data_IF_325674510929
#
_entry.id   IF_325674510929
#
_cell.length_a   1.000
_cell.length_b   1.000
_cell.length_c   1.000
_cell.angle_alpha   90.00
_cell.angle_beta   90.00
_cell.angle_gamma   90.00
#
_symmetry.space_group_name_H-M   'P 1'
#
loop_
_entity.id
_entity.type
_entity.pdbx_description
1 polymer ?
#
# COMPACT_ATOMS: atom_id res chain seq x y z
N UNK A 1 -7.76 23.93 6.19
CA UNK A 1 -7.08 24.02 4.94
C UNK A 1 -8.11 23.47 4.42
N UNK A 2 -8.49 22.81 2.59
CA UNK A 2 -9.09 21.95 2.41
C UNK A 2 -8.05 20.95 1.25
N UNK A 3 -8.13 19.81 1.61
CA UNK A 3 -7.62 18.15 1.14
C UNK A 3 -7.91 18.02 0.47
N UNK A 4 -8.38 17.35 -0.68
CA UNK A 4 -8.67 15.83 -1.56
C UNK A 4 -7.75 15.20 -1.47
N UNK A 5 -7.85 13.83 -1.24
CA UNK A 5 -6.97 13.03 -1.49
C UNK A 5 -7.75 12.22 -2.85
N UNK A 6 -7.08 11.77 -3.79
CA UNK A 6 -7.35 11.17 -4.95
C UNK A 6 -6.33 9.72 -5.68
N UNK A 7 -6.80 9.33 -6.59
CA UNK A 7 -6.47 8.21 -6.85
C UNK A 7 -6.06 6.94 -6.13
N UNK A 8 -7.19 6.42 -5.82
CA UNK A 8 -7.78 5.64 -4.51
C UNK A 8 -8.68 4.54 -4.82
N UNK A 9 -8.31 3.16 -5.25
CA UNK A 9 -8.93 2.45 -5.23
C UNK A 9 -10.39 1.90 -5.00
N UNK A 10 -10.44 1.97 -3.01
CA UNK A 10 -11.46 1.96 -2.29
C UNK A 10 -10.65 0.82 -1.03
N UNK A 11 -11.81 0.75 0.12
CA UNK A 11 -10.87 0.00 1.25
C UNK A 11 -11.00 -1.46 1.15
N UNK A 12 -11.47 -2.38 -0.30
CA UNK A 12 -11.49 -3.91 0.27
C UNK A 12 -9.68 -4.21 -0.53
N UNK A 13 -9.02 -3.01 -0.36
CA UNK A 13 -7.39 -3.50 0.12
C UNK A 13 -6.93 -2.91 0.85
N UNK A 14 -6.71 -3.90 2.01
CA UNK A 14 -6.91 -2.87 2.87
C UNK A 14 -5.74 -2.15 3.49
N UNK A 15 -4.77 -2.85 2.52
CA UNK A 15 -3.37 -1.39 2.70
C UNK A 15 -3.33 0.07 2.13
N UNK A 16 -4.95 0.02 0.62
CA UNK A 16 -5.24 1.46 0.11
C UNK A 16 -6.30 2.02 1.46
N UNK A 17 -6.80 1.74 1.95
CA UNK A 17 -7.81 1.62 3.50
C UNK A 17 -6.60 2.83 4.71
N UNK A 18 -5.74 1.32 4.81
CA UNK A 18 -4.68 1.98 6.03
C UNK A 18 -3.71 3.27 5.12
N UNK A 19 -3.29 3.71 4.33
CA UNK A 19 -2.94 4.98 3.68
C UNK A 19 -4.07 6.46 4.02
N UNK A 20 -5.89 6.26 3.58
CA UNK A 20 -6.64 6.67 3.79
C UNK A 20 -6.43 7.27 5.40
N UNK A 21 -6.62 5.99 6.00
CA UNK A 21 -7.05 6.09 7.60
C UNK A 21 -5.42 7.02 8.04
N UNK A 22 -4.57 6.56 8.11
CA UNK A 22 -3.08 7.03 8.70
C UNK A 22 -3.12 8.26 7.91
N UNK A 23 -3.01 8.40 7.10
CA UNK A 23 -2.68 9.95 6.48
C UNK A 23 -3.68 11.02 7.02
N UNK A 24 -4.97 10.78 6.47
CA UNK A 24 -6.29 11.72 7.22
C UNK A 24 -5.94 11.44 8.93
N UNK A 25 -5.88 10.64 9.96
CA UNK A 25 -5.44 11.20 11.23
C UNK A 25 -4.04 11.96 11.53
N UNK A 26 -3.22 12.07 10.63
CA UNK A 26 -1.63 12.93 10.90
C UNK A 26 -1.77 14.07 10.14
N UNK A 27 -2.87 14.36 9.54
CA UNK A 27 -2.95 15.52 9.10
C UNK A 27 -4.00 16.24 9.89
N UNK A 28 -5.37 15.51 10.52
CA UNK A 28 -5.81 16.53 11.34
C UNK A 28 -5.42 16.68 12.81
N UNK A 29 -4.73 15.41 13.50
CA UNK A 29 -3.73 16.04 14.49
C UNK A 29 -2.77 17.09 14.48
N UNK A 30 -2.29 17.61 13.32
CA UNK A 30 -1.39 18.74 13.34
C UNK A 30 -2.42 20.11 12.78
N UNK A 31 -3.36 19.44 11.99
CA UNK A 31 -3.87 21.30 11.33
C UNK A 31 -5.34 21.73 12.16
N UNK A 32 -5.97 21.83 13.67
CA UNK A 32 -7.13 22.27 13.63
C UNK A 32 -7.52 22.66 12.78
N UNK A 33 -8.30 22.56 12.04
CA UNK A 33 -9.59 23.63 10.63
C UNK A 33 -9.37 22.65 9.02
N UNK A 34 -8.72 21.61 9.47
CA UNK A 34 -8.35 20.74 7.91
C UNK A 34 -9.33 20.18 7.74
N UNK A 35 -9.93 20.29 6.24
CA UNK A 35 -10.96 19.22 5.76
C UNK A 35 -10.43 18.14 4.70
N UNK A 36 -10.78 17.40 4.87
CA UNK A 36 -9.99 15.84 4.01
C UNK A 36 -11.06 15.51 3.36
N UNK A 37 -11.41 15.30 2.40
CA UNK A 37 -11.93 14.77 1.34
C UNK A 37 -11.52 13.86 0.64
N UNK A 38 -12.19 12.87 0.63
CA UNK A 38 -11.25 11.46 -0.38
C UNK A 38 -12.14 11.49 -1.91
N UNK A 39 -11.81 11.40 -2.81
CA UNK A 39 -12.08 10.89 -4.10
C UNK A 39 -11.97 9.24 -4.48
N UNK A 40 -12.92 7.99 -4.49
CA UNK A 40 -12.66 6.83 -4.24
C UNK A 40 -13.36 6.30 -5.87
N UNK A 41 -12.70 5.28 -6.27
CA UNK A 41 -13.11 4.30 -7.29
C UNK A 41 -14.37 3.31 -6.77
N UNK A 42 -14.53 3.68 -5.63
CA UNK A 42 -15.04 2.48 -4.76
C UNK A 42 -15.68 2.95 -3.20
N UNK A 43 -16.95 4.58 -3.46
CA UNK A 43 -16.81 5.52 -2.18
C UNK A 43 -17.70 4.77 -1.16
N UNK A 44 -18.50 3.88 -1.31
CA UNK A 44 -19.46 2.76 -0.71
C UNK A 44 -18.37 1.76 0.34
N UNK A 45 -17.24 1.69 0.15
CA UNK A 45 -16.20 0.77 0.97
C UNK A 45 -15.60 1.64 1.86
N UNK A 46 -15.52 2.89 2.09
CA UNK A 46 -14.66 3.84 2.94
C UNK A 46 -15.71 4.86 3.57
N UNK A 47 -16.91 4.66 3.69
CA UNK A 47 -17.37 5.11 4.34
C UNK A 47 -17.89 4.54 6.02
N UNK A 48 -16.42 3.39 6.14
CA UNK A 48 -15.71 2.85 7.22
C UNK A 48 -14.97 3.87 8.06
N UNK A 49 -14.24 4.96 7.25
CA UNK A 49 -13.22 5.88 7.52
C UNK A 49 -13.87 6.97 8.25
N UNK A 50 -14.26 7.04 10.22
CA UNK A 50 -14.88 7.82 10.49
C UNK A 50 -14.34 9.77 10.34
N UNK A 51 -12.75 9.84 10.05
CA UNK A 51 -12.12 11.13 10.51
C UNK A 51 -12.20 11.86 8.55
N UNK A 52 -12.85 11.28 7.64
CA UNK A 52 -12.87 11.59 6.37
C UNK A 52 -14.39 12.49 6.90
N UNK A 53 -14.38 14.27 5.93
CA UNK A 53 -15.27 14.96 5.86
C UNK A 53 -16.39 14.68 4.71
N UNK A 54 -15.64 14.50 3.67
CA UNK A 54 -16.87 13.86 2.91
C UNK A 54 -15.88 12.78 1.56
N UNK A 55 -16.98 11.87 1.22
CA UNK A 55 -16.12 10.83 0.37
C UNK A 55 -16.78 11.04 -1.27
N UNK A 56 -16.28 11.37 -2.18
CA UNK A 56 -17.00 11.52 -3.83
C UNK A 56 -16.56 10.12 -4.41
N UNK A 57 -17.73 9.85 -5.16
CA UNK A 57 -17.59 9.32 -6.60
C UNK A 57 -16.22 9.72 -7.72
N UNK A 58 -15.57 8.76 -7.95
CA UNK A 58 -13.96 8.91 -8.45
C UNK A 58 -13.68 7.72 -9.31
N UNK A 59 -14.60 6.78 -9.82
CA UNK A 59 -14.54 6.45 -10.82
C UNK A 59 -14.88 6.78 -12.18
N UNK A 60 -13.62 5.93 -12.85
CA UNK A 60 -13.42 6.51 -14.68
C UNK A 60 -14.66 6.42 -15.28
N UNK A 61 -15.34 7.81 -15.83
CA UNK A 61 -16.65 7.41 -17.19
C UNK A 61 -16.31 7.24 -18.28
N UNK A 62 -17.20 6.36 -18.64
CA UNK A 62 -17.00 6.23 -20.50
C UNK A 62 -17.48 7.19 -20.64
N UNK A 63 -17.22 7.88 -22.57
CA UNK A 63 -17.58 8.53 -23.74
C UNK A 63 -18.32 7.53 -24.41
N UNK A 64 -20.12 7.80 -24.19
CA UNK A 64 -20.88 8.03 -24.98
C UNK A 64 -20.37 7.71 -26.29
N UNK A 65 -20.45 6.50 -26.84
CA UNK A 65 -19.96 6.58 -28.91
C UNK A 65 -20.99 7.33 -29.35
N UNK A 66 -20.59 8.07 -30.51
CA UNK A 66 -21.31 9.04 -31.08
C UNK A 66 -22.06 10.24 -30.42
N UNK A 67 -21.63 10.47 -29.43
CA UNK A 67 -21.81 11.63 -28.42
C UNK A 67 -21.19 12.53 -29.30
N UNK A 68 -21.24 14.22 -28.97
CA UNK A 68 -20.72 15.41 -29.31
C UNK A 68 -19.19 15.26 -28.70
N UNK A 69 -18.67 14.47 -27.00
CA UNK A 69 -17.90 14.60 -26.48
C UNK A 69 -16.65 13.50 -27.14
N UNK A 70 -17.61 12.34 -27.81
CA UNK A 70 -17.07 11.37 -28.65
C UNK A 70 -16.64 11.82 -30.05
N UNK A 71 -16.80 12.56 -30.62
CA UNK A 71 -16.27 13.54 -32.09
C UNK A 71 -15.60 14.31 -31.88
N UNK A 72 -15.00 14.94 -31.23
CA UNK A 72 -13.98 15.62 -30.12
C UNK A 72 -13.27 14.65 -29.98
N UNK A 73 -13.47 13.93 -29.20
CA UNK A 73 -12.02 12.98 -28.32
C UNK A 73 -11.24 12.27 -29.93
N UNK A 74 -12.55 12.12 -30.67
CA UNK A 74 -11.95 11.07 -31.84
C UNK A 74 -11.15 12.09 -33.08
N UNK A 75 -11.71 13.67 -33.22
CA UNK A 75 -10.32 14.31 -33.91
C UNK A 75 -9.86 14.59 -33.60
N UNK A 76 -9.37 14.87 -31.78
CA UNK A 76 -8.14 15.24 -31.75
C UNK A 76 -7.41 14.14 -31.78
N UNK A 77 -7.41 13.09 -31.10
CA UNK A 77 -7.14 11.97 -31.32
C UNK A 77 -6.46 11.36 -32.40
N UNK A 78 -7.08 11.53 -33.93
CA UNK A 78 -6.61 11.62 -35.34
C UNK A 78 -5.81 12.10 -36.08
N UNK A 79 -6.53 13.53 -35.64
CA UNK A 79 -5.77 14.93 -36.10
C UNK A 79 -4.30 15.51 -35.45
N UNK A 80 -4.70 15.58 -34.15
CA UNK A 80 -3.21 15.90 -33.43
C UNK A 80 -2.94 14.38 -32.47
N UNK A 81 -3.04 13.27 -32.20
CA UNK A 81 -2.68 12.77 -31.18
C UNK A 81 -3.05 12.80 -29.79
N UNK A 82 -3.54 13.48 -29.67
CA UNK A 82 -4.18 14.76 -28.38
C UNK A 82 -5.04 13.31 -27.72
N UNK A 83 -5.01 12.62 -27.04
CA UNK A 83 -6.12 11.77 -25.99
C UNK A 83 -6.49 12.80 -24.55
N UNK A 84 -5.63 13.74 -24.72
CA UNK A 84 -6.13 14.51 -23.23
C UNK A 84 -7.35 15.05 -23.00
N UNK A 85 -8.64 15.45 -23.91
CA UNK A 85 -10.03 15.66 -23.97
C UNK A 85 -10.19 14.56 -23.07
N UNK A 86 -10.36 13.47 -23.60
CA UNK A 86 -11.21 11.76 -23.87
C UNK A 86 -10.50 12.03 -22.11
N UNK A 87 -8.89 11.58 -21.61
CA UNK A 87 -9.18 11.57 -20.41
C UNK A 87 -9.82 12.55 -19.15
N UNK A 88 -9.62 13.50 -19.88
CA UNK A 88 -9.95 14.37 -18.64
C UNK A 88 -11.71 14.00 -18.68
N UNK A 89 -12.56 13.89 -20.05
CA UNK A 89 -13.87 13.78 -19.34
C UNK A 89 -14.35 12.30 -18.98
N UNK A 90 -13.20 11.84 -19.11
CA UNK A 90 -13.71 10.14 -18.56
C UNK A 90 -13.21 10.11 -16.51
N UNK A 91 -12.44 11.37 -16.33
CA UNK A 91 -11.89 11.36 -15.36
C UNK A 91 -12.58 12.69 -14.37
N UNK A 92 -13.89 13.20 -15.28
CA UNK A 92 -14.19 14.10 -15.15
C UNK A 92 -15.08 14.20 -13.21
N UNK A 93 -14.85 13.42 -12.86
CA UNK A 93 -15.49 13.30 -11.45
C UNK A 93 -14.60 13.23 -10.66
N UNK A 94 -13.09 12.79 -10.82
CA UNK A 94 -12.14 13.97 -10.08
C UNK A 94 -12.06 14.86 -10.67
N UNK A 95 -12.03 15.33 -11.72
CA UNK A 95 -11.15 16.81 -12.04
C UNK A 95 -12.40 18.29 -12.06
N UNK A 96 -13.55 17.94 -11.59
CA UNK A 96 -14.88 18.63 -10.96
C UNK A 96 -14.62 18.98 -10.07
N UNK A 97 -13.95 18.56 -8.87
CA UNK A 97 -13.75 18.88 -7.49
C UNK A 97 -12.52 19.74 -7.07
N UNK A 98 -11.48 19.57 -8.20
CA UNK A 98 -10.12 20.47 -7.79
C UNK A 98 -10.32 21.85 -7.49
N UNK A 99 -11.80 22.48 -8.22
CA UNK A 99 -11.53 23.97 -7.88
C UNK A 99 -12.09 24.31 -6.16
N UNK A 100 -12.51 23.23 -5.57
CA UNK A 100 -13.23 23.28 -4.53
C UNK A 100 -12.38 22.54 -3.49
N UNK A 101 -11.22 22.64 -3.31
CA UNK A 101 -9.87 22.71 -2.75
C UNK A 101 -9.05 23.35 -2.66
N UNK A 102 -7.96 23.23 -1.96
CA UNK A 102 -6.79 24.41 -1.65
C UNK A 102 -5.32 23.13 -2.27
N UNK A 103 -5.77 21.77 -1.68
CA UNK A 103 -4.36 21.22 -2.10
C UNK A 103 -4.97 19.45 -2.64
N UNK A 104 -4.44 19.41 -3.50
CA UNK A 104 -4.33 17.43 -4.03
C UNK A 104 -3.61 17.02 -3.41
N UNK A 105 -3.60 15.44 -2.82
CA UNK A 105 -2.86 14.56 -2.67
C UNK A 105 -2.93 13.30 -3.26
N UNK A 106 -1.97 12.97 -4.31
CA UNK A 106 -2.01 11.84 -4.73
C UNK A 106 -1.60 10.25 -4.02
N UNK A 107 -2.18 9.65 -4.01
CA UNK A 107 -2.48 9.20 -2.41
C UNK A 107 -2.24 7.40 -2.58
N UNK A 108 -1.85 7.27 -4.05
CA UNK A 108 -1.93 5.67 -4.73
C UNK A 108 -0.23 5.18 -4.96
N UNK A 109 0.70 6.29 -4.82
CA UNK A 109 2.27 5.57 -3.82
C UNK A 109 3.08 4.67 -5.31
N UNK A 110 2.61 4.11 -5.13
CA UNK A 110 2.63 2.82 -6.08
C UNK A 110 1.90 2.79 -7.60
N UNK A 111 1.41 3.59 -8.03
CA UNK A 111 0.43 3.75 -9.05
C UNK A 111 1.53 3.70 -10.43
N UNK A 112 2.58 4.73 -10.41
CA UNK A 112 3.71 4.99 -11.03
C UNK A 112 4.40 3.48 -11.66
N UNK A 113 4.19 2.25 -10.46
CA UNK A 113 4.84 1.47 -10.59
C UNK A 113 4.40 -0.20 -11.85
N UNK A 114 2.67 0.41 -11.87
CA UNK A 114 2.02 -0.37 -12.90
C UNK A 114 1.94 0.10 -14.39
N UNK A 115 3.29 0.56 -15.14
CA UNK A 115 2.72 0.88 -16.40
C UNK A 115 3.02 2.24 -16.35
N UNK A 116 2.57 2.87 -18.02
CA UNK A 116 1.83 4.17 -17.93
C UNK A 116 0.44 4.56 -17.10
N UNK A 117 0.73 5.70 -16.84
CA UNK A 117 -0.85 6.38 -16.39
C UNK A 117 -0.65 7.14 -16.98
N UNK A 118 -1.82 7.53 -18.59
CA UNK A 118 -2.24 8.68 -18.91
C UNK A 118 -2.94 9.03 -18.38
N UNK A 119 -4.33 8.78 -17.80
CA UNK A 119 -5.64 9.45 -16.98
C UNK A 119 -4.63 10.21 -15.85
N UNK A 120 -3.83 9.48 -14.79
CA UNK A 120 -3.53 10.05 -13.45
C UNK A 120 -3.10 11.45 -13.84
N UNK A 121 -1.99 11.55 -15.55
CA UNK A 121 -1.24 12.45 -15.73
C UNK A 121 -1.89 13.49 -16.21
N UNK A 122 -3.13 13.03 -17.02
CA UNK A 122 -4.14 14.15 -17.39
C UNK A 122 -4.82 15.02 -15.65
N UNK A 123 -5.30 14.41 -14.83
CA UNK A 123 -5.47 14.85 -13.52
C UNK A 123 -4.37 15.79 -12.81
N UNK A 124 -3.47 15.12 -13.10
CA UNK A 124 -2.58 15.99 -12.48
C UNK A 124 -1.72 17.65 -13.28
N UNK A 125 -2.12 17.36 -14.66
CA UNK A 125 -2.14 18.30 -15.29
C UNK A 125 -3.38 19.48 -15.25
N UNK A 126 -4.57 18.58 -14.82
CA UNK A 126 -5.90 20.18 -14.52
C UNK A 126 -5.37 20.32 -13.02
N UNK A 127 -5.20 19.40 -12.27
CA UNK A 127 -4.38 19.98 -10.90
C UNK A 127 -3.97 21.45 -10.65
N UNK A 128 -2.80 21.34 -11.65
CA UNK A 128 -1.94 22.25 -11.80
C UNK A 128 -2.49 23.22 -13.12
N UNK A 129 -2.95 23.24 -14.29
CA UNK A 129 -4.05 24.64 -14.69
C UNK A 129 -5.03 25.21 -13.98
N UNK A 130 -5.48 24.53 -12.99
CA UNK A 130 -6.44 25.20 -11.85
C UNK A 130 -6.07 25.83 -10.91
N UNK A 131 -4.24 26.52 -11.40
CA UNK A 131 -3.76 26.90 -10.00
C UNK A 131 -3.40 26.09 -8.49
N UNK A 132 -3.85 25.11 -8.40
CA UNK A 132 -3.64 23.94 -6.76
C UNK A 132 -2.14 23.44 -7.09
N UNK A 133 -1.92 23.14 -5.60
CA UNK A 133 -1.16 22.60 -5.25
C UNK A 133 -1.15 21.03 -5.32
N UNK A 134 0.09 20.34 -5.85
CA UNK A 134 -0.34 18.84 -5.77
C UNK A 134 0.53 18.19 -5.46
N UNK A 135 0.55 17.32 -4.35
CA UNK A 135 1.68 16.39 -3.65
C UNK A 135 1.37 15.04 -4.40
N UNK A 136 2.66 14.11 -4.72
CA UNK A 136 2.64 12.73 -4.60
C UNK A 136 3.28 12.42 -2.98
N UNK A 137 2.08 11.38 -2.55
CA UNK A 137 1.51 11.64 -1.09
C UNK A 137 2.06 9.78 -0.77
N UNK A 138 3.40 9.59 -0.24
CA UNK A 138 4.13 8.56 0.20
C UNK A 138 4.03 7.37 -0.75
N UNK A 139 5.10 7.96 -1.87
CA UNK A 139 5.52 6.74 -3.50
C UNK A 139 6.34 6.30 -2.92
N UNK A 140 6.47 4.84 -3.55
CA UNK A 140 7.53 3.81 -3.78
C UNK A 140 7.68 3.77 -5.63
N UNK A 141 8.42 4.32 -6.06
CA UNK A 141 8.95 4.17 -7.62
C UNK A 141 10.19 3.38 -7.63
N UNK A 142 10.34 2.59 -8.83
CA UNK A 142 11.48 1.49 -8.81
C UNK A 142 12.86 2.16 -9.89
N UNK A 143 13.74 2.05 -10.49
CA UNK A 143 14.61 2.41 -11.53
C UNK A 143 13.39 1.92 -12.80
N UNK A 144 13.14 0.61 -12.88
CA UNK A 144 12.85 -0.32 -13.70
C UNK A 144 11.59 0.43 -14.35
N UNK A 145 11.03 1.19 -13.50
CA UNK A 145 9.20 1.98 -13.94
C UNK A 145 9.35 3.25 -14.41
N UNK A 146 10.50 4.08 -14.40
CA UNK A 146 10.84 5.57 -14.56
C UNK A 146 11.12 5.21 -16.54
N UNK A 147 9.90 6.00 -17.19
CA UNK A 147 9.87 6.19 -18.26
C UNK A 147 9.90 7.68 -17.97
N UNK A 148 10.09 8.32 -19.63
CA UNK A 148 10.51 9.96 -20.02
C UNK A 148 9.25 10.61 -19.12
N UNK A 149 8.08 10.49 -19.70
CA UNK A 149 6.54 10.48 -20.13
C UNK A 149 6.30 10.66 -18.32
N UNK A 150 6.89 9.68 -17.51
CA UNK A 150 6.45 9.73 -15.88
C UNK A 150 7.51 10.62 -15.39
N UNK A 151 9.02 10.82 -15.44
CA UNK A 151 10.00 11.66 -14.96
C UNK A 151 9.26 13.20 -15.43
N UNK A 152 8.52 13.67 -16.62
CA UNK A 152 7.86 14.49 -16.88
C UNK A 152 6.90 15.08 -16.22
N UNK A 153 5.52 14.13 -16.14
CA UNK A 153 4.75 14.37 -14.98
C UNK A 153 5.02 14.47 -13.77
N UNK A 154 6.07 13.75 -13.16
CA UNK A 154 6.79 13.80 -11.91
C UNK A 154 7.37 15.26 -11.46
N UNK A 155 7.52 16.32 -12.80
CA UNK A 155 7.76 17.22 -12.57
C UNK A 155 7.08 18.62 -11.95
N UNK A 156 5.86 17.86 -12.45
CA UNK A 156 4.29 18.57 -12.26
C UNK A 156 4.17 18.88 -10.92
N UNK A 157 4.68 18.36 -9.94
CA UNK A 157 4.15 17.92 -8.55
C UNK A 157 5.21 19.34 -8.13
N UNK A 158 4.33 19.98 -6.94
CA UNK A 158 5.08 21.18 -6.17
C UNK A 158 5.94 20.24 -4.80
N UNK A 159 5.65 19.13 -4.60
CA UNK A 159 5.90 18.01 -3.94
C UNK A 159 6.29 16.79 -3.75
N UNK A 160 6.82 15.97 -4.02
CA UNK A 160 6.79 14.73 -4.03
C UNK A 160 7.79 13.89 -2.51
N UNK A 161 6.71 12.99 -1.86
CA UNK A 161 6.68 12.54 -0.75
C UNK A 161 7.54 11.12 -0.67
N UNK A 162 8.76 10.29 -0.37
CA UNK A 162 9.09 9.11 -1.01
C UNK A 162 9.06 8.65 0.21
N UNK A 163 8.08 7.63 0.46
CA UNK A 163 8.08 6.95 1.70
C UNK A 163 8.95 5.60 2.45
N UNK A 164 10.17 5.88 1.22
CA UNK A 164 11.69 4.89 1.50
C UNK A 164 12.75 5.73 1.06
N UNK A 165 14.00 4.97 1.16
CA UNK A 165 15.32 5.61 0.91
C UNK A 165 15.50 5.08 -0.27
N UNK A 166 15.48 4.45 -0.98
CA UNK A 166 15.89 3.94 -2.69
C UNK A 166 14.86 4.69 -3.58
N UNK A 167 13.46 4.95 -3.03
CA UNK A 167 12.61 5.43 -4.15
C UNK A 167 13.36 6.75 -3.70
N UNK A 168 13.66 7.33 -2.51
CA UNK A 168 13.98 9.08 -2.35
C UNK A 168 15.23 9.24 -3.30
N UNK A 169 16.20 8.42 -3.50
CA UNK A 169 17.62 8.69 -3.91
C UNK A 169 17.41 8.04 -4.98
N UNK A 170 16.54 7.17 -5.52
CA UNK A 170 16.44 7.33 -7.26
C UNK A 170 15.87 8.11 -8.05
N UNK A 171 14.94 9.00 -6.92
CA UNK A 171 14.34 10.20 -7.74
C UNK A 171 15.13 11.35 -7.60
N UNK A 172 15.94 11.70 -6.63
CA UNK A 172 16.85 12.88 -6.87
C UNK A 172 18.15 12.55 -8.08
N UNK A 173 18.43 11.47 -8.07
CA UNK A 173 19.01 10.99 -9.07
C UNK A 173 19.21 11.57 -10.36
N UNK A 174 17.68 10.89 -10.75
CA UNK A 174 16.60 11.23 -11.62
C UNK A 174 16.57 12.96 -11.92
N UNK A 175 17.62 13.91 -11.00
CA UNK A 175 17.41 15.60 -11.49
C UNK A 175 16.08 15.81 -10.88
N UNK A 176 15.03 15.10 -9.36
CA UNK A 176 13.62 15.93 -8.96
C UNK A 176 14.39 16.31 -7.74
N UNK A 177 13.98 17.45 -7.51
CA UNK A 177 14.36 18.25 -6.71
C UNK A 177 13.46 18.73 -4.95
N UNK A 178 12.59 18.68 -5.75
CA UNK A 178 11.45 18.24 -4.91
C UNK A 178 10.91 17.49 -3.86
N UNK A 179 12.05 16.06 -3.90
CA UNK A 179 11.84 15.20 -3.65
C UNK A 179 11.87 14.75 -1.65
N UNK A 180 11.43 14.92 -1.13
CA UNK A 180 11.30 14.92 0.58
C UNK A 180 11.11 13.40 1.00
N UNK A 181 11.88 12.93 1.85
CA UNK A 181 11.99 11.42 2.05
C UNK A 181 11.21 12.15 3.80
N UNK A 182 9.88 10.54 4.08
CA UNK A 182 9.31 10.80 4.82
C UNK A 182 9.31 9.02 5.01
N UNK A 183 8.38 8.21 5.94
CA UNK A 183 7.81 6.80 5.93
C UNK A 183 6.42 7.03 5.75
N UNK A 184 6.14 5.56 5.39
CA UNK A 184 4.27 5.15 4.80
C UNK A 184 3.59 5.57 6.28
N UNK A 185 2.86 6.90 6.16
CA UNK A 185 1.59 6.93 6.65
C UNK A 185 1.05 5.90 7.67
N UNK A 186 0.79 4.35 7.49
CA UNK A 186 -0.06 3.23 7.82
C UNK A 186 1.38 2.54 8.95
N UNK A 187 2.20 3.27 9.42
CA UNK A 187 3.23 3.06 10.10
C UNK A 187 2.52 3.65 11.62
N UNK A 188 1.57 4.56 11.19
CA UNK A 188 0.91 5.28 12.65
C UNK A 188 -0.13 5.06 12.86
N UNK A 189 -1.19 4.00 11.83
CA UNK A 189 -2.43 3.59 11.94
C UNK A 189 -2.24 2.60 13.38
N UNK A 190 -3.86 3.11 13.93
CA UNK A 190 -4.18 2.65 15.25
C UNK A 190 -4.35 1.35 14.74
N UNK A 191 -4.80 0.03 15.76
CA UNK A 191 -5.24 -0.96 15.84
C UNK A 191 -6.52 -1.30 16.47
N UNK A 192 -7.42 -2.21 16.58
CA UNK A 192 -8.41 -2.38 17.16
C UNK A 192 -8.23 -4.07 17.25
N UNK A 193 -8.49 -4.46 18.77
CA UNK A 193 -8.09 -5.79 18.98
C UNK A 193 -9.65 -6.78 19.33
N UNK A 194 -9.78 -7.40 18.40
CA UNK A 194 -11.00 -8.28 18.44
C UNK A 194 -10.62 -9.64 18.97
N UNK A 195 -11.70 -9.96 19.50
CA UNK A 195 -11.42 -11.41 20.62
C UNK A 195 -10.51 -12.17 19.34
N UNK A 196 -9.86 -13.34 20.07
CA UNK A 196 -8.85 -14.21 19.26
C UNK A 196 -10.22 -15.50 18.69
N UNK A 197 -10.09 -15.95 17.32
CA UNK A 197 -10.72 -17.21 17.09
C UNK A 197 -10.51 -18.53 18.23
N UNK A 198 -10.74 -19.17 17.66
CA UNK A 198 -10.84 -20.93 18.26
C UNK A 198 -9.69 -21.14 17.53
N UNK A 199 -8.76 -21.66 18.56
CA UNK A 199 -7.09 -22.36 18.05
C UNK A 199 -6.01 -21.11 17.62
N UNK A 200 -6.45 -20.44 17.84
CA UNK A 200 -5.07 -19.05 18.58
C UNK A 200 -4.51 -19.58 19.46
N UNK A 201 -2.86 -19.35 19.81
CA UNK A 201 -2.09 -19.20 20.17
C UNK A 201 -1.47 -18.17 20.63
N UNK A 202 -1.94 -17.42 22.27
CA UNK A 202 -1.43 -16.30 22.51
C UNK A 202 0.47 -16.20 22.66
N UNK A 203 0.89 -15.30 22.16
CA UNK A 203 2.63 -15.31 21.82
C UNK A 203 3.15 -16.51 21.62
N UNK A 204 2.54 -17.71 20.47
CA UNK A 204 2.68 -18.97 19.61
C UNK A 204 1.84 -18.61 18.35
N UNK A 205 1.29 -17.65 17.90
CA UNK A 205 0.91 -17.62 16.47
C UNK A 205 1.99 -16.96 15.49
N UNK A 206 1.95 -17.48 14.37
CA UNK A 206 2.49 -17.11 12.85
C UNK A 206 1.55 -16.60 11.97
N UNK A 207 1.29 -15.55 11.67
CA UNK A 207 0.80 -15.03 10.80
C UNK A 207 1.44 -15.35 9.28
N UNK A 208 0.74 -15.71 8.51
CA UNK A 208 1.30 -15.80 7.02
C UNK A 208 -0.08 -15.59 6.19
N UNK A 209 0.32 -14.29 5.25
CA UNK A 209 -0.50 -13.41 3.91
C UNK A 209 0.47 -14.34 2.66
N UNK A 210 -0.58 -14.55 1.87
CA UNK A 210 0.36 -15.13 0.45
C UNK A 210 -0.66 -14.50 -0.50
N UNK A 211 -0.33 -13.69 -1.81
CA UNK A 211 -1.15 -13.19 -2.51
C UNK A 211 -1.25 -13.72 -4.14
N UNK A 212 -2.53 -13.69 -4.84
CA UNK A 212 -2.28 -14.17 -5.97
C UNK A 212 -1.33 -13.31 -6.85
N UNK A 213 -1.03 -12.70 -6.61
CA UNK A 213 -0.48 -11.29 -7.67
C UNK A 213 1.13 -12.00 -7.23
N UNK A 214 1.81 -12.92 -6.07
CA UNK A 214 2.98 -13.34 -6.25
C UNK A 214 3.00 -14.37 -7.14
N UNK A 215 1.62 -15.45 -6.73
CA UNK A 215 1.54 -16.93 -7.52
C UNK A 215 1.16 -16.83 -8.98
N UNK A 216 0.75 -15.69 -9.34
CA UNK A 216 0.88 -15.37 -11.22
C UNK A 216 1.62 -14.78 -11.64
N UNK A 217 2.76 -14.11 -11.00
CA UNK A 217 4.03 -13.91 -11.09
C UNK A 217 5.04 -15.73 -11.56
N UNK A 218 4.67 -15.89 -10.58
CA UNK A 218 5.84 -17.75 -10.47
C UNK A 218 4.74 -18.69 -9.92
N UNK A 219 4.42 -19.48 -10.56
CA UNK A 219 3.64 -20.43 -9.87
C UNK A 219 4.16 -21.48 -9.03
N UNK A 220 5.24 -21.56 -9.02
CA UNK A 220 5.95 -22.62 -7.98
C UNK A 220 6.05 -22.09 -6.46
N UNK A 221 5.79 -20.80 -6.56
CA UNK A 221 5.39 -20.34 -5.21
C UNK A 221 4.45 -20.60 -4.38
N UNK A 222 3.34 -21.21 -4.95
CA UNK A 222 2.43 -21.57 -4.57
C UNK A 222 3.07 -23.05 -4.03
N UNK A 223 3.48 -23.94 -4.11
CA UNK A 223 4.20 -25.40 -3.92
C UNK A 223 5.11 -24.70 -2.70
N UNK A 224 6.21 -23.66 -2.75
CA UNK A 224 7.29 -23.78 -2.28
C UNK A 224 6.25 -23.40 -0.54
N UNK A 225 5.34 -22.11 -0.80
CA UNK A 225 4.79 -21.83 0.76
C UNK A 225 3.72 -23.20 1.13
N UNK A 226 2.84 -23.67 0.53
CA UNK A 226 2.67 -25.13 1.32
C UNK A 226 3.65 -25.85 1.51
N UNK A 227 4.98 -26.17 0.81
CA UNK A 227 6.42 -26.69 1.85
C UNK A 227 6.79 -25.76 2.81
N UNK A 228 6.84 -24.60 3.13
CA UNK A 228 7.11 -23.77 4.35
C UNK A 228 5.75 -24.03 5.53
N UNK A 229 4.57 -24.24 5.08
CA UNK A 229 3.58 -24.47 6.35
C UNK A 229 3.56 -25.96 6.87
N UNK A 230 4.23 -27.01 5.91
CA UNK A 230 4.59 -28.21 6.56
C UNK A 230 6.09 -28.34 7.51
N UNK A 231 7.09 -27.21 7.11
CA UNK A 231 7.85 -26.81 8.11
C UNK A 231 7.68 -26.49 9.41
N UNK A 232 6.90 -25.44 9.13
CA UNK A 232 6.61 -24.94 10.57
C UNK A 232 6.12 -25.92 11.16
N UNK A 233 4.71 -26.63 10.53
CA UNK A 233 3.67 -27.18 11.32
C UNK A 233 4.95 -28.85 11.69
N UNK A 234 5.65 -29.11 11.37
CA UNK A 234 6.60 -30.40 11.66
C UNK A 234 7.55 -30.14 12.62
N UNK A 235 8.13 -28.79 12.87
CA UNK A 235 9.68 -28.06 13.52
C UNK A 235 9.68 -27.24 14.68
N UNK A 236 8.26 -26.63 14.55
CA UNK A 236 7.36 -26.14 16.15
C UNK A 236 6.04 -26.63 16.42
N UNK A 237 6.11 -26.01 17.51
CA UNK A 237 4.33 -26.05 18.10
C UNK A 237 3.39 -24.93 17.88
N UNK A 238 4.14 -24.07 16.82
CA UNK A 238 3.68 -22.88 16.22
C UNK A 238 1.68 -22.89 15.78
N UNK A 239 0.78 -22.04 16.00
CA UNK A 239 -0.24 -21.85 15.06
C UNK A 239 -0.08 -20.99 14.10
N UNK A 240 -0.27 -21.50 12.94
CA UNK A 240 -0.71 -20.49 12.14
C UNK A 240 -1.67 -20.11 11.47
N UNK A 241 -1.77 -18.81 11.85
CA UNK A 241 -3.00 -17.77 11.41
C UNK A 241 -2.62 -17.13 9.88
N UNK A 242 -3.76 -17.94 8.79
CA UNK A 242 -3.76 -17.19 7.74
C UNK A 242 -4.47 -16.17 7.10
N UNK A 243 -3.69 -14.89 7.16
CA UNK A 243 -3.80 -13.50 7.29
C UNK A 243 -4.34 -13.03 6.08
N UNK A 244 -5.34 -12.88 5.11
CA UNK A 244 -5.89 -11.98 3.57
C UNK A 244 -6.20 -10.78 4.09
N UNK A 245 -5.58 -9.65 2.89
CA UNK A 245 -5.41 -8.32 3.55
C UNK A 245 -5.80 -7.82 2.02
N UNK A 246 -6.38 -8.66 1.22
CA UNK A 246 -7.02 -7.78 -0.20
C UNK A 246 -7.94 -8.90 -0.62
N UNK A 247 -9.40 -8.40 -0.27
CA UNK A 247 -10.57 -8.99 -1.00
C UNK A 247 -11.10 -8.41 -2.11
N UNK A 248 -10.88 -8.43 -3.34
CA UNK A 248 -11.07 -7.69 -4.86
C UNK A 248 -11.04 -8.89 -5.37
N UNK A 249 -12.48 -8.78 -6.56
CA UNK A 249 -12.21 -9.66 -7.22
C UNK A 249 -11.02 -10.14 -8.44
N UNK A 250 -10.49 -10.89 -8.55
CA UNK A 250 -9.31 -11.28 -9.83
C UNK A 250 -8.29 -10.78 -8.74
N UNK A 251 -8.22 -10.48 -7.49
CA UNK A 251 -7.11 -10.20 -6.68
C UNK A 251 -7.59 -10.41 -5.08
N UNK A 252 -8.01 -11.63 -4.73
CA UNK A 252 -8.47 -12.23 -3.52
C UNK A 252 -7.56 -13.15 -2.85
N UNK A 253 -6.89 -11.97 -1.60
CA UNK A 253 -6.06 -13.21 -0.64
C UNK A 253 -6.56 -14.04 0.06
N UNK A 254 -7.96 -14.45 0.41
CA UNK A 254 -8.55 -15.10 0.61
C UNK A 254 -8.88 -16.30 0.36
N UNK A 255 -9.20 -16.42 -1.09
CA UNK A 255 -9.93 -17.27 -2.05
C UNK A 255 -7.90 -18.24 -1.98
N UNK A 256 -7.35 -17.86 -2.14
CA UNK A 256 -5.78 -18.78 -1.83
C UNK A 256 -5.68 -19.37 -0.86
N UNK A 257 -5.92 -18.33 -0.27
CA UNK A 257 -5.38 -18.98 1.82
C UNK A 257 -6.38 -19.88 2.33
N UNK A 258 -7.52 -19.84 1.35
CA UNK A 258 -8.78 -20.58 2.08
C UNK A 258 -8.31 -22.36 1.21
N UNK A 259 -7.34 -22.32 0.62
CA UNK A 259 -6.70 -23.77 0.22
C UNK A 259 -6.15 -24.54 0.88
N UNK A 260 -4.72 -23.40 1.10
CA UNK A 260 -3.94 -23.80 2.33
C UNK A 260 -4.75 -24.19 3.84
N UNK A 261 -5.94 -23.59 4.22
CA UNK A 261 -6.94 -24.14 5.59
C UNK A 261 -7.46 -25.53 4.82
N UNK A 262 -7.95 -25.45 4.01
CA UNK A 262 -8.98 -27.06 3.81
C UNK A 262 -7.44 -27.87 3.85
N UNK A 263 -6.28 -27.95 3.08
CA UNK A 263 -5.53 -29.08 3.15
C UNK A 263 -5.09 -29.00 4.77
N UNK A 264 -4.53 -27.80 5.46
CA UNK A 264 -4.25 -28.15 6.45
C UNK A 264 -4.96 -27.29 7.99
N UNK A 265 -6.18 -27.68 8.09
CA UNK A 265 -7.25 -27.89 8.73
C UNK A 265 -7.29 -28.65 10.07
N UNK A 266 -7.33 -30.05 9.25
CA UNK A 266 -6.97 -31.29 10.62
C UNK A 266 -5.80 -31.13 11.21
N UNK A 267 -4.78 -30.80 11.43
CA UNK A 267 -3.64 -30.27 12.27
C UNK A 267 -3.95 -29.75 13.57
N UNK A 268 -5.22 -28.84 13.20
CA UNK A 268 -6.03 -28.20 14.66
C UNK A 268 -4.52 -26.80 14.67
N UNK A 269 -3.65 -26.74 14.19
CA UNK A 269 -3.40 -25.86 14.09
C UNK A 269 -2.47 -24.81 13.23
N UNK A 270 -3.95 -24.73 12.33
CA UNK A 270 -3.98 -24.00 11.32
C UNK A 270 -5.11 -23.39 10.93
N UNK A 271 -5.68 -21.95 11.09
CA UNK A 271 -6.32 -21.36 11.37
C UNK A 271 -7.07 -20.30 9.63
N UNK A 272 -7.93 -19.30 9.78
CA UNK A 272 -7.93 -18.51 8.73
C UNK A 272 -8.78 -17.60 9.75
N UNK A 273 -8.30 -15.92 9.63
CA UNK A 273 -9.11 -15.13 9.65
C UNK A 273 -10.19 -14.66 8.91
N UNK A 274 -11.34 -14.05 9.16
CA UNK A 274 -12.20 -13.29 8.10
C UNK A 274 -12.06 -12.75 7.22
N UNK A 275 -12.75 -12.85 5.85
CA UNK A 275 -12.59 -11.93 4.88
C UNK A 275 -13.35 -10.53 4.92
N UNK A 276 -13.48 -10.35 6.15
CA UNK A 276 -14.80 -8.95 6.38
C UNK A 276 -14.22 -7.71 7.34
N UNK A 277 -13.19 -8.43 8.08
CA UNK A 277 -12.20 -7.50 9.06
C UNK A 277 -11.71 -6.03 8.07
N UNK A 278 -11.93 -5.17 8.74
CA UNK A 278 -11.32 -3.59 8.07
C UNK A 278 -9.74 -3.81 8.65
N UNK A 279 -8.92 -2.81 8.32
CA UNK A 279 -7.55 -2.42 8.16
C UNK A 279 -7.23 -2.36 9.57
N UNK A 280 -7.76 -1.70 10.40
CA UNK A 280 -7.50 -1.68 12.05
C UNK A 280 -7.82 -2.47 12.95
N UNK A 281 -8.71 -3.82 11.98
CA UNK A 281 -8.94 -4.65 12.75
C UNK A 281 -7.57 -6.10 12.39
N UNK A 282 -7.51 -5.71 11.23
CA UNK A 282 -6.30 -7.02 10.47
C UNK A 282 -5.19 -6.59 11.83
N UNK A 283 -4.64 -5.34 11.68
CA UNK A 283 -3.45 -4.70 12.33
C UNK A 283 -3.57 -5.28 13.57
N UNK A 284 -5.12 -5.22 14.25
CA UNK A 284 -4.94 -6.10 15.58
C UNK A 284 -4.78 -7.12 15.96
N UNK A 285 -5.40 -7.98 14.78
CA UNK A 285 -4.67 -9.84 14.88
C UNK A 285 -2.96 -9.76 14.89
N UNK A 286 -2.57 -8.77 14.02
CA UNK A 286 -1.04 -8.90 13.49
C UNK A 286 -0.44 -8.79 14.67
N UNK A 287 -0.66 -7.60 15.28
CA UNK A 287 0.12 -6.94 16.53
C UNK A 287 0.11 -8.01 17.62
N UNK A 288 -0.91 -8.89 17.63
CA UNK A 288 -0.59 -10.09 19.14
C UNK A 288 0.06 -11.52 18.32
N UNK A 289 0.58 -11.51 17.04
CA UNK A 289 1.33 -12.29 16.25
C UNK A 289 3.17 -12.22 16.66
N UNK A 290 3.34 -13.80 16.93
CA UNK A 290 4.46 -13.81 17.18
C UNK A 290 5.63 -13.68 16.48
N UNK A 291 5.44 -13.69 15.17
CA UNK A 291 5.87 -13.54 13.54
C UNK A 291 4.90 -13.51 12.66
N UNK A 292 5.29 -12.71 11.77
CA UNK A 292 4.72 -12.56 10.14
C UNK A 292 5.15 -12.88 8.91
N UNK A 293 4.54 -13.66 8.20
CA UNK A 293 4.93 -13.85 7.28
C UNK A 293 4.36 -13.10 5.72
N UNK A 294 4.84 -12.45 4.73
CA UNK A 294 3.56 -11.56 3.75
C UNK A 294 4.31 -11.40 3.09
N UNK A 295 3.31 -11.01 2.08
CA UNK A 295 3.29 -10.60 0.52
C UNK A 295 2.53 -9.25 0.24
N UNK A 296 2.30 -8.90 1.07
CA UNK A 296 1.42 -7.44 0.55
C UNK A 296 2.50 -6.60 1.82
N UNK A 297 2.64 -5.23 1.32
CA UNK A 297 3.10 -3.89 1.67
C UNK A 297 3.09 -3.85 3.48
N UNK A 298 1.38 -3.63 3.11
CA UNK A 298 1.16 -2.80 3.82
C UNK A 298 0.44 -3.98 5.73
N UNK A 299 0.41 -5.10 5.35
CA UNK A 299 0.74 -6.23 6.11
C UNK A 299 1.63 -6.49 6.94
N UNK A 300 3.04 -6.20 6.30
CA UNK A 300 4.33 -6.10 6.76
C UNK A 300 4.47 -4.74 7.27
N UNK A 301 4.10 -3.81 7.02
CA UNK A 301 4.27 -2.51 7.84
C UNK A 301 2.90 -2.71 8.99
N UNK A 302 1.82 -3.48 9.06
CA UNK A 302 1.45 -3.56 10.33
C UNK A 302 1.84 -4.58 11.22
N UNK A 303 2.73 -5.30 10.71
CA UNK A 303 3.79 -6.16 11.46
C UNK A 303 4.85 -5.33 12.37
N UNK A 304 5.44 -4.80 11.28
CA UNK A 304 6.90 -3.69 11.35
C UNK A 304 6.43 -3.23 12.64
N UNK A 305 5.29 -1.95 12.44
CA UNK A 305 4.90 -0.91 13.24
C UNK A 305 4.46 -1.55 15.07
N UNK A 306 4.05 -2.61 14.99
CA UNK A 306 3.91 -3.30 16.41
C UNK A 306 5.01 -4.10 16.91
N UNK A 307 6.58 -3.69 16.37
CA UNK A 307 7.21 -4.94 16.43
C UNK A 307 7.26 -6.35 16.32
N UNK A 308 6.41 -6.34 15.41
CA UNK A 308 7.00 -8.02 15.19
C UNK A 308 7.24 -8.62 13.64
N UNK A 309 8.59 -10.05 14.47
CA UNK A 309 9.65 -9.55 13.26
C UNK A 309 8.64 -10.86 11.95
N UNK A 310 9.49 -10.07 11.32
CA UNK A 310 8.53 -10.40 9.85
C UNK A 310 9.52 -10.79 8.86
N UNK A 311 8.88 -11.58 7.80
CA UNK A 311 9.51 -12.20 6.82
C UNK A 311 8.50 -11.98 5.35
N UNK A 312 9.58 -10.92 5.00
CA UNK A 312 8.53 -10.19 3.41
C UNK A 312 8.59 -11.42 2.39
N UNK A 313 7.53 -11.60 1.40
CA UNK A 313 7.55 -12.18 0.52
C UNK A 313 7.27 -11.31 -0.99
N UNK A 314 8.21 -10.32 -0.76
CA UNK A 314 8.16 -9.18 -1.75
C UNK A 314 9.38 -8.88 -2.18
N UNK A 315 9.55 -8.33 -3.77
CA UNK A 315 10.79 -7.81 -4.71
C UNK A 315 10.57 -7.10 -4.67
N UNK A 316 9.39 -6.35 -4.45
CA UNK A 316 9.81 -4.82 -5.40
C UNK A 316 10.49 -3.83 -4.30
N UNK A 317 10.30 -2.88 -5.16
CA UNK A 317 11.33 -1.67 -4.19
C UNK A 317 10.78 -1.54 -2.73
N UNK A 318 9.55 -1.10 -2.58
CA UNK A 318 9.25 -0.69 -1.54
C UNK A 318 9.37 -1.58 -0.40
N UNK A 319 9.43 -2.92 -0.62
CA UNK A 319 10.04 -3.92 0.14
C UNK A 319 11.62 -3.99 0.65
N UNK A 320 12.33 -3.97 -0.18
CA UNK A 320 13.28 -3.24 0.37
C UNK A 320 13.77 -2.31 0.89
N UNK A 321 13.13 -1.19 0.28
CA UNK A 321 13.42 0.13 1.16
C UNK A 321 13.28 0.42 2.31
N UNK A 322 11.68 -0.01 2.77
CA UNK A 322 11.11 -0.31 3.66
C UNK A 322 12.40 -0.93 4.74
N UNK A 323 12.68 -2.41 5.01
CA UNK A 323 13.59 -3.22 5.46
C UNK A 323 14.76 -2.62 5.82
N UNK A 324 15.38 -2.13 4.75
CA UNK A 324 16.75 -1.36 4.57
C UNK A 324 16.35 0.04 5.47
N UNK A 325 15.42 0.87 5.47
CA UNK A 325 15.50 2.00 6.63
C UNK A 325 14.98 1.42 7.99
N UNK A 326 14.62 0.16 8.00
CA UNK A 326 14.24 -0.43 9.78
C UNK A 326 15.64 -0.83 10.15
N UNK A 327 16.03 -1.88 9.13
CA UNK A 327 17.12 -2.55 9.67
C UNK A 327 18.62 -2.46 9.20
N UNK A 328 18.89 -1.45 8.38
CA UNK A 328 20.01 -0.76 7.37
C UNK A 328 20.64 -1.99 6.45
N UNK A 329 19.63 -2.87 6.25
CA UNK A 329 20.01 -4.07 4.89
C UNK A 329 18.38 -4.38 4.43
N UNK A 330 18.61 -5.20 3.76
CA UNK A 330 17.03 -6.12 3.20
C UNK A 330 17.06 -7.03 4.07
N UNK A 331 16.92 -6.78 5.15
CA UNK A 331 16.56 -8.21 6.46
C UNK A 331 15.66 -8.97 5.94
N UNK A 332 15.26 -9.85 5.69
CA UNK A 332 14.18 -11.12 5.60
C UNK A 332 13.57 -10.70 4.81
N UNK A 333 13.84 -10.01 3.25
CA UNK A 333 13.39 -10.11 1.77
C UNK A 333 13.45 -10.60 1.00
N UNK A 334 12.73 -11.58 0.69
CA UNK A 334 12.75 -12.67 -0.52
C UNK A 334 12.49 -11.83 -1.91
N UNK A 335 13.42 -12.06 -2.94
CA UNK A 335 12.55 -11.61 -4.55
C UNK A 335 11.61 -12.74 -4.48
N UNK A 336 11.75 -12.76 -5.97
CA UNK A 336 10.43 -13.18 -6.63
C UNK A 336 11.12 -15.38 -7.01
N UNK A 337 12.11 -15.32 -7.30
CA UNK A 337 13.48 -16.82 -7.80
C UNK A 337 13.30 -16.89 -6.17
N UNK A 338 13.18 -16.58 -4.85
CA UNK A 338 13.60 -17.10 -3.54
C UNK A 338 12.05 -17.47 -3.23
N UNK A 339 11.17 -16.53 -3.66
CA UNK A 339 9.96 -17.36 -3.09
C UNK A 339 9.60 -18.45 -4.15
N UNK A 340 9.72 -18.98 -4.69
CA UNK A 340 9.63 -20.28 -5.54
C UNK A 340 10.59 -21.43 -4.67
N UNK A 341 11.53 -21.10 -4.01
CA UNK A 341 12.31 -22.20 -3.48
C UNK A 341 12.04 -22.69 -2.55
N UNK A 342 11.51 -23.61 -1.81
CA UNK A 342 11.45 -24.42 -0.54
C UNK A 342 12.19 -23.64 0.29
N UNK A 343 13.34 -24.20 -0.22
CA UNK A 343 14.63 -24.51 0.86
C UNK A 343 14.76 -22.98 1.24
N UNK A 344 14.70 -22.00 0.28
CA UNK A 344 15.06 -20.33 1.25
C UNK A 344 13.74 -19.96 1.97
N UNK A 345 12.88 -20.40 1.91
CA UNK A 345 11.51 -20.03 2.62
C UNK A 345 12.13 -20.52 3.91
N UNK A 346 12.13 -21.78 3.78
CA UNK A 346 12.56 -22.64 4.93
C UNK A 346 13.27 -22.47 5.92
N UNK A 347 14.52 -22.58 5.05
CA UNK A 347 15.98 -21.32 5.89
C UNK A 347 15.82 -20.00 6.45
N UNK A 348 15.19 -18.87 5.64
CA UNK A 348 14.55 -17.61 6.09
C UNK A 348 13.74 -17.54 7.05
N UNK A 349 12.57 -18.53 7.05
CA UNK A 349 11.63 -19.05 8.21
C UNK A 349 12.42 -19.32 9.61
N UNK A 350 13.68 -20.28 9.45
CA UNK A 350 14.78 -20.64 10.72
C UNK A 350 15.28 -19.10 11.23
N UNK A 351 15.76 -18.59 9.67
CA UNK A 351 16.85 -17.37 10.33
C UNK A 351 15.79 -16.40 11.26
N UNK A 352 14.58 -16.09 10.90
CA UNK A 352 13.20 -15.44 11.68
C UNK A 352 13.16 -16.00 13.54
N UNK A 353 13.38 -16.56 12.73
CA UNK A 353 13.00 -17.94 14.66
C UNK A 353 14.11 -17.70 15.44
N UNK A 354 15.69 -18.14 14.82
CA UNK A 354 16.60 -18.17 15.42
C UNK A 354 17.17 -16.40 15.66
N UNK A 355 16.87 -15.63 15.30
CA UNK A 355 17.16 -14.17 15.49
C UNK A 355 15.52 -13.36 16.43
N UNK A 356 14.90 -14.15 16.37
CA UNK A 356 13.40 -13.32 17.43
C UNK A 356 13.88 -11.94 17.94
N UNK A 357 14.76 -12.82 19.10
CA UNK A 357 15.39 -11.33 20.30
C UNK A 357 15.81 -9.97 19.11
N UNK A 358 16.86 -10.59 18.45
CA UNK A 358 17.36 -9.35 17.40
C UNK A 358 16.37 -8.53 16.83
N UNK A 359 15.75 -8.91 16.24
CA UNK A 359 14.84 -8.41 15.36
C UNK A 359 13.96 -8.15 16.15
N UNK A 360 13.38 -8.35 17.43
CA UNK A 360 12.75 -7.61 17.86
C UNK A 360 13.06 -6.20 18.54
N UNK A 361 14.29 -6.41 19.30
CA UNK A 361 15.11 -4.84 19.83
C UNK A 361 15.52 -3.72 18.82
N UNK A 362 15.82 -4.20 17.50
CA UNK A 362 16.11 -3.56 16.27
C UNK A 362 14.92 -2.75 16.03
N UNK A 363 13.77 -3.56 15.65
CA UNK A 363 12.37 -3.27 15.72
C UNK A 363 12.20 -1.91 16.55
N UNK A 364 11.76 -2.67 18.01
CA UNK A 364 11.96 -1.66 19.21
C UNK A 364 12.69 -0.39 19.08
N UNK A 365 13.43 -0.35 18.88
CA UNK A 365 13.99 1.22 19.04
C UNK A 365 14.21 1.73 17.34
N UNK A 366 14.00 0.94 15.71
CA UNK A 366 13.51 2.08 14.94
C UNK A 366 12.48 2.32 14.45
N UNK A 367 11.35 1.55 14.94
CA UNK A 367 9.87 2.04 14.84
C UNK A 367 9.28 3.33 15.88
N UNK A 368 9.83 3.47 16.56
CA UNK A 368 9.65 5.07 16.94
C UNK A 368 10.05 6.41 15.73
N UNK A 369 11.14 6.17 15.51
CA UNK A 369 11.84 7.11 14.43
C UNK A 369 11.16 6.96 13.14
N UNK A 370 10.92 5.44 12.85
CA UNK A 370 10.16 5.88 11.71
C UNK A 370 8.61 6.15 11.61
N UNK A 371 8.09 6.34 12.88
CA UNK A 371 6.53 6.58 13.14
C UNK A 371 6.63 8.40 13.09
N UNK A 372 7.91 8.53 13.76
CA UNK A 372 7.94 9.95 13.72
C UNK A 372 8.46 10.80 11.93
N UNK A 373 9.44 9.50 10.97
CA UNK A 373 9.16 10.18 10.09
C UNK A 373 7.94 10.39 9.14
N UNK A 374 6.51 9.19 9.66
CA UNK A 374 5.65 9.61 8.95
C UNK A 374 5.08 10.61 9.28
N UNK A 375 4.64 11.21 10.14
CA UNK A 375 4.83 12.94 10.67
C UNK A 375 5.35 13.86 10.07
N UNK A 376 6.48 13.52 9.53
CA UNK A 376 6.98 14.80 8.42
C UNK A 376 6.27 15.07 7.06
N UNK A 377 5.90 13.87 6.71
CA UNK A 377 4.87 14.13 5.56
C UNK A 377 4.03 15.40 5.72
N UNK A 378 3.74 15.36 6.88
CA UNK A 378 2.24 16.79 7.05
C UNK A 378 3.11 17.85 7.72
N UNK A 379 4.67 17.89 8.12
CA UNK A 379 5.35 18.91 8.06
C UNK A 379 5.83 19.47 6.51
N UNK A 380 5.82 18.98 5.84
CA UNK A 380 6.33 19.19 4.63
C UNK A 380 5.42 19.77 3.67
N UNK A 381 3.99 19.20 4.20
CA UNK A 381 2.51 20.13 3.07
C UNK A 381 2.52 20.88 3.76
N UNK A 382 2.63 21.14 5.22
CA UNK A 382 2.55 22.58 5.91
C UNK A 382 3.51 23.55 5.43
N UNK A 383 4.49 22.85 5.13
CA UNK A 383 5.36 24.41 4.46
C UNK A 383 5.52 24.57 2.82
N UNK A 384 4.48 23.82 2.20
CA UNK A 384 4.16 24.26 0.95
C UNK A 384 3.44 25.27 0.41
N UNK A 385 1.67 24.85 2.27
CA UNK A 385 0.46 25.69 1.49
C UNK A 385 0.97 27.11 2.39
N UNK A 386 1.90 27.23 3.21
CA UNK A 386 2.84 28.86 4.11
C UNK A 386 2.58 29.68 2.47
#
# INVERSE_FOLDING_TARGET
MKIMMFAHGGSLNRGCEAIVRSSTNIIKEKTDDTKVYLVSSKPETDKIIPQLDEIYEGSSSSIKKYSYDWWIALLKVKFFNDESYALAKMENNIIKRIKDVDVCLSIGGDNYCYGEQPALYEIDRRVKAQGKKLVLWGCSIGDEDMSEKKLEDLKLFDAILARESLTYNMLKSKGLNNVKLCADPAFTMEKEELELPKGWQEGNTVGLNFSPLVWERNKDSQAAVRELINHILNTTDLTIALTPHVIMDGNNDYEVLYKYYEEFKNTGRVIILPNDLNAIQYKGYIARMRFFIGARTHATIAAYSNCVPTMVLGYSIKSKGISKDIFGEEKLVLGLEEISSSEKLKAKFDEMVSEETELRQTLQKSIPNIKKMSYKAVEYLAELVK
#
